data_IF_423074455550
#
_entry.id   IF_423074455550
#
_cell.length_a   1.000
_cell.length_b   1.000
_cell.length_c   1.000
_cell.angle_alpha   90.00
_cell.angle_beta   90.00
_cell.angle_gamma   90.00
#
_symmetry.space_group_name_H-M   'P 1'
#
loop_
_entity.id
_entity.type
_entity.pdbx_description
1 polymer ?
#
# COMPACT_ATOMS: atom_id res chain seq x y z
N UNK A 1 -2.89 -5.54 17.10
CA UNK A 1 -2.13 -5.19 16.01
C UNK A 1 -1.49 -6.43 15.99
N UNK A 2 -0.33 -7.26 17.06
CA UNK A 2 -0.04 -8.19 16.47
C UNK A 2 -0.81 -9.57 15.88
N UNK A 3 -1.78 -9.55 15.47
CA UNK A 3 -2.64 -10.90 15.06
C UNK A 3 -2.61 -10.17 13.44
N UNK A 4 -2.61 -8.83 12.94
CA UNK A 4 -2.77 -9.17 11.20
C UNK A 4 -1.23 -8.58 10.46
N UNK A 5 -0.37 -8.42 11.46
CA UNK A 5 1.19 -8.03 11.29
C UNK A 5 1.64 -9.61 10.77
N UNK A 6 2.06 -10.31 11.68
CA UNK A 6 2.37 -12.21 11.53
C UNK A 6 2.32 -12.36 10.33
N UNK A 7 0.89 -12.35 9.97
CA UNK A 7 0.54 -13.18 8.57
C UNK A 7 0.94 -12.55 7.56
N UNK A 8 0.79 -11.09 7.28
CA UNK A 8 1.60 -10.10 6.44
C UNK A 8 2.91 -11.17 6.29
N UNK A 9 3.96 -10.65 7.31
CA UNK A 9 5.05 -11.10 7.25
C UNK A 9 5.20 -12.05 6.58
N UNK A 10 4.43 -13.52 7.29
CA UNK A 10 5.18 -14.67 6.80
C UNK A 10 4.68 -15.08 5.29
N UNK A 11 3.32 -14.30 4.62
CA UNK A 11 3.37 -14.12 3.05
C UNK A 11 4.55 -13.69 2.56
N UNK A 12 5.04 -12.70 3.21
CA UNK A 12 5.71 -11.72 2.41
C UNK A 12 7.15 -12.38 2.43
N UNK A 13 7.28 -13.37 3.26
CA UNK A 13 8.79 -14.16 3.48
C UNK A 13 8.82 -15.17 2.53
N UNK A 14 7.26 -15.88 3.06
CA UNK A 14 6.92 -17.07 1.37
C UNK A 14 7.29 -16.48 0.17
N UNK A 15 6.65 -15.26 -0.28
CA UNK A 15 7.01 -14.45 -2.08
C UNK A 15 8.34 -14.51 -2.05
N UNK A 16 8.70 -14.02 -1.07
CA UNK A 16 10.51 -13.46 -1.52
C UNK A 16 11.76 -14.81 -1.20
N UNK A 17 11.13 -15.64 -0.47
CA UNK A 17 12.17 -16.91 -0.46
C UNK A 17 11.65 -17.95 -1.81
N UNK A 18 10.64 -17.48 -2.79
CA UNK A 18 10.42 -18.61 -3.64
C UNK A 18 9.65 -20.00 -3.15
N UNK A 19 9.18 -19.95 -1.82
CA UNK A 19 8.77 -21.40 -1.59
C UNK A 19 6.87 -21.14 -1.88
N UNK A 20 6.44 -20.13 -1.89
CA UNK A 20 4.97 -20.28 -2.92
C UNK A 20 4.84 -19.86 -4.20
N UNK A 21 3.99 -21.28 -4.73
CA UNK A 21 3.77 -20.80 -6.63
C UNK A 21 3.43 -19.41 -6.62
N UNK A 22 3.62 -18.59 -7.83
CA UNK A 22 3.48 -17.42 -8.38
C UNK A 22 2.01 -17.80 -8.85
N UNK A 23 1.03 -18.08 -8.52
CA UNK A 23 -0.35 -18.31 -8.92
C UNK A 23 -1.25 -17.13 -8.64
N UNK A 24 -2.11 -16.80 -9.67
CA UNK A 24 -3.37 -15.87 -9.43
C UNK A 24 -4.01 -15.97 -8.04
N UNK A 25 -3.94 -17.17 -7.45
CA UNK A 25 -4.82 -17.11 -6.02
C UNK A 25 -3.86 -16.70 -5.11
N UNK A 26 -2.80 -16.88 -5.14
CA UNK A 26 -1.63 -16.23 -3.91
C UNK A 26 -1.59 -14.83 -3.94
N UNK A 27 -1.43 -14.57 -5.57
CA UNK A 27 -2.03 -12.92 -5.65
C UNK A 27 -2.90 -12.40 -4.42
N UNK A 28 -4.88 -12.68 -4.58
CA UNK A 28 -5.56 -12.87 -4.30
C UNK A 28 -5.77 -12.52 -2.93
N UNK A 29 -4.62 -13.51 -2.66
CA UNK A 29 -4.63 -14.18 -0.79
C UNK A 29 -3.65 -12.55 -0.33
N UNK A 30 -2.62 -12.72 -1.63
CA UNK A 30 -1.21 -11.45 -0.86
C UNK A 30 -2.58 -10.15 -0.71
N UNK A 31 -2.89 -9.63 -1.89
CA UNK A 31 -4.12 -8.44 -1.88
C UNK A 31 -5.05 -8.19 -0.68
N UNK A 32 -5.46 -9.46 0.10
CA UNK A 32 -6.46 -9.52 0.88
C UNK A 32 -5.94 -9.38 2.16
N UNK A 33 -4.47 -9.68 2.27
CA UNK A 33 -3.98 -9.36 3.43
C UNK A 33 -3.14 -8.03 3.57
N UNK A 34 -3.17 -7.25 2.22
CA UNK A 34 -2.48 -6.22 2.27
C UNK A 34 -4.04 -5.00 3.11
N UNK A 35 -5.15 -5.33 1.98
CA UNK A 35 -6.13 -4.92 2.45
C UNK A 35 -6.46 -4.73 3.96
N UNK A 36 -6.30 -5.86 4.53
CA UNK A 36 -6.78 -6.41 6.00
C UNK A 36 -6.02 -5.49 6.95
N UNK A 37 -4.68 -4.90 6.31
CA UNK A 37 -3.27 -4.63 7.26
C UNK A 37 -3.57 -3.26 7.10
N UNK A 38 -4.32 -2.35 5.79
CA UNK A 38 -4.37 -1.27 5.73
C UNK A 38 -6.40 -0.87 6.78
N UNK A 39 -7.09 -1.69 6.65
CA UNK A 39 -8.41 -1.72 7.45
C UNK A 39 -7.77 -1.24 8.66
N UNK A 40 -7.21 -2.83 9.29
CA UNK A 40 -6.55 -2.63 10.74
C UNK A 40 -5.91 -0.81 10.91
N UNK A 41 -5.01 -0.77 9.99
CA UNK A 41 -4.35 0.56 10.24
C UNK A 41 -5.08 1.78 10.37
N UNK A 42 -6.07 1.79 9.39
CA UNK A 42 -6.94 2.80 9.26
C UNK A 42 -8.26 3.04 10.40
N UNK A 43 -8.33 1.89 11.41
CA UNK A 43 -9.16 1.76 12.10
C UNK A 43 -8.38 2.05 13.81
N UNK A 44 -7.16 1.82 13.81
CA UNK A 44 -6.18 2.44 14.18
C UNK A 44 -5.79 4.15 14.55
N UNK A 45 -5.60 4.30 13.15
CA UNK A 45 -5.93 5.72 13.00
C UNK A 45 -7.32 6.83 13.59
N UNK A 46 -8.04 6.13 13.34
CA UNK A 46 -9.78 6.72 13.50
C UNK A 46 -9.53 6.63 15.24
N UNK A 47 -9.28 5.40 16.28
CA UNK A 47 -9.19 5.55 17.72
C UNK A 47 -8.37 6.38 17.99
N UNK A 48 -7.35 6.61 17.51
CA UNK A 48 -6.49 8.01 18.01
C UNK A 48 -6.25 9.18 17.94
N UNK A 49 -7.59 9.47 17.01
CA UNK A 49 -8.46 10.51 16.65
C UNK A 49 -9.47 10.75 17.23
N UNK A 50 -9.94 10.19 18.50
CA UNK A 50 -11.09 10.22 19.11
C UNK A 50 -10.64 11.73 20.01
N UNK A 51 -11.89 12.28 20.54
CA UNK A 51 -11.58 13.43 21.34
C UNK A 51 -11.08 13.61 22.32
N UNK A 52 -11.30 12.03 23.18
CA UNK A 52 -10.31 11.57 24.50
C UNK A 52 -9.38 11.90 24.58
N UNK A 53 -8.77 11.28 23.39
CA UNK A 53 -6.95 11.39 23.51
C UNK A 53 -6.28 12.54 22.95
N UNK A 54 -6.53 13.44 23.92
CA UNK A 54 -5.22 14.71 23.71
C UNK A 54 -3.84 13.91 23.45
N UNK A 55 -3.22 14.68 22.30
CA UNK A 55 -1.86 14.05 21.82
C UNK A 55 -1.76 13.28 21.01
N UNK A 56 -2.71 12.03 20.55
CA UNK A 56 -2.81 11.35 19.33
C UNK A 56 -2.91 11.63 18.22
N UNK A 57 -2.93 12.84 17.84
CA UNK A 57 -2.25 13.70 16.33
C UNK A 57 -1.05 12.96 15.91
N UNK A 58 0.22 13.09 16.68
CA UNK A 58 1.33 13.00 16.52
C UNK A 58 1.65 11.53 16.22
N UNK A 59 0.85 10.96 17.04
CA UNK A 59 1.09 9.10 16.88
C UNK A 59 0.25 8.65 15.28
N UNK A 60 -0.77 9.40 15.17
CA UNK A 60 -1.97 9.09 13.86
C UNK A 60 -1.23 9.58 12.80
N UNK A 61 -0.36 10.36 12.37
CA UNK A 61 0.50 11.13 11.49
C UNK A 61 1.36 10.15 11.13
N UNK A 62 2.76 9.69 12.35
CA UNK A 62 3.74 8.39 12.30
C UNK A 62 2.74 7.40 11.78
N UNK A 63 1.83 6.83 12.38
CA UNK A 63 1.53 5.94 12.17
C UNK A 63 0.78 6.07 10.14
N UNK A 64 0.38 6.74 9.92
CA UNK A 64 0.35 7.05 8.57
C UNK A 64 1.27 6.78 7.17
N UNK A 65 2.40 8.05 8.36
CA UNK A 65 3.68 7.80 7.11
C UNK A 65 4.34 5.93 6.98
N UNK A 66 4.41 5.44 8.35
CA UNK A 66 4.79 4.15 8.28
C UNK A 66 3.60 3.24 7.13
N UNK A 67 2.12 3.17 7.87
CA UNK A 67 1.59 2.94 6.25
C UNK A 67 1.90 3.51 5.17
N UNK A 68 2.43 4.33 4.58
CA UNK A 68 2.10 4.34 3.33
C UNK A 68 3.42 3.86 2.83
N UNK A 69 4.70 3.58 3.79
CA UNK A 69 6.16 2.78 3.40
C UNK A 69 5.45 1.65 3.05
N UNK A 70 4.78 0.81 4.24
CA UNK A 70 4.58 -0.28 4.01
C UNK A 70 3.41 -1.06 3.22
N UNK A 71 2.60 -0.36 2.51
CA UNK A 71 1.66 -0.23 1.44
C UNK A 71 2.36 -0.38 -0.13
N UNK A 72 3.40 0.94 -0.19
CA UNK A 72 4.21 1.21 -1.29
C UNK A 72 4.94 -0.09 -1.30
N UNK A 73 5.73 -0.53 -0.49
CA UNK A 73 6.48 -1.64 -0.11
C UNK A 73 6.04 -3.25 -0.57
N UNK A 74 4.84 -3.56 0.11
CA UNK A 74 3.73 -4.46 -0.13
C UNK A 74 3.56 -4.47 -1.70
N UNK A 75 3.27 -3.69 -2.17
CA UNK A 75 2.61 -4.05 -3.64
C UNK A 75 3.91 -3.72 -4.54
N UNK A 76 4.80 -2.79 -4.41
CA UNK A 76 6.63 -3.37 -4.86
C UNK A 76 6.73 -4.64 -5.14
N UNK A 77 7.06 -5.33 -3.76
CA UNK A 77 7.00 -6.59 -3.76
C UNK A 77 6.06 -7.26 -4.65
N UNK A 78 4.71 -7.35 -4.80
CA UNK A 78 4.17 -8.02 -5.88
C UNK A 78 3.98 -7.58 -7.08
N UNK A 79 4.85 -6.97 -7.53
CA UNK A 79 5.02 -6.13 -8.74
C UNK A 79 6.38 -6.86 -9.30
N UNK A 80 6.98 -6.78 -8.52
CA UNK A 80 8.94 -7.60 -8.69
C UNK A 80 8.43 -9.37 -8.87
N UNK A 81 7.98 -9.93 -8.14
CA UNK A 81 7.43 -10.99 -7.55
C UNK A 81 6.17 -11.70 -8.96
N UNK A 82 5.19 -10.85 -9.17
CA UNK A 82 4.50 -11.48 -10.47
C UNK A 82 4.43 -11.20 -12.00
N UNK A 83 5.50 -9.76 -11.74
CA UNK A 83 5.80 -9.06 -13.39
C UNK A 83 4.79 -9.11 -14.15
N UNK A 84 3.48 -8.41 -13.51
CA UNK A 84 2.46 -8.15 -14.31
C UNK A 84 2.41 -7.06 -14.85
N UNK A 85 3.50 -6.06 -14.75
CA UNK A 85 3.81 -5.17 -15.71
C UNK A 85 5.32 -5.31 -16.32
N UNK A 86 5.25 -3.70 -16.99
CA UNK A 86 6.42 -3.48 -18.26
C UNK A 86 6.84 -2.16 -18.66
N UNK A 87 8.05 -2.26 -18.83
CA UNK A 87 8.23 -0.58 -19.23
C UNK A 87 7.30 -0.52 -20.93
N UNK A 88 7.04 0.68 -20.68
CA UNK A 88 5.68 1.06 -22.18
C UNK A 88 6.55 1.06 -23.80
N UNK A 89 7.65 1.50 -23.24
CA UNK A 89 8.71 1.62 -24.77
C UNK A 89 9.71 0.68 -24.88
N UNK A 90 10.15 -0.16 -23.96
CA UNK A 90 11.11 -1.05 -23.85
C UNK A 90 10.72 -2.58 -23.85
N UNK A 91 11.31 -3.59 -24.55
CA UNK A 91 11.20 -5.43 -24.41
C UNK A 91 12.02 -5.67 -22.93
N UNK A 92 12.74 -5.01 -22.00
CA UNK A 92 13.54 -5.14 -20.85
C UNK A 92 12.45 -5.53 -19.50
N UNK A 93 13.12 -6.35 -19.34
CA UNK A 93 11.96 -6.96 -18.39
C UNK A 93 12.52 -6.27 -16.70
N UNK A 94 11.65 -5.17 -16.24
CA UNK A 94 11.60 -5.05 -15.11
C UNK A 94 12.70 -5.26 -13.99
N UNK A 95 13.07 -4.42 -13.59
CA UNK A 95 13.82 -4.60 -12.15
C UNK A 95 13.21 -4.49 -10.65
N UNK A 96 13.55 -4.83 -10.34
CA UNK A 96 13.28 -4.98 -8.49
C UNK A 96 12.65 -2.98 -8.13
N UNK A 97 13.82 -2.05 -9.01
CA UNK A 97 13.78 -1.20 -8.63
C UNK A 97 12.30 -0.32 -9.32
N UNK A 98 12.22 -0.82 -10.55
CA UNK A 98 11.08 -0.64 -11.41
C UNK A 98 10.04 -0.70 -10.92
N UNK A 99 10.31 -2.02 -9.99
CA UNK A 99 8.59 -2.67 -9.74
C UNK A 99 8.27 -1.88 -8.19
N UNK A 100 9.14 -1.19 -7.63
CA UNK A 100 8.90 -0.08 -6.52
C UNK A 100 8.64 1.00 -6.81
N UNK A 101 9.48 1.91 -7.29
CA UNK A 101 8.98 2.71 -8.66
C UNK A 101 7.36 2.77 -9.08
N UNK A 102 7.42 1.47 -9.84
CA UNK A 102 5.77 2.14 -10.35
C UNK A 102 4.74 1.77 -9.27
N UNK A 103 5.12 0.97 -7.90
CA UNK A 103 3.93 0.82 -7.01
C UNK A 103 3.97 2.52 -6.32
N UNK A 104 5.02 3.14 -6.18
CA UNK A 104 5.23 4.61 -5.93
C UNK A 104 4.24 5.21 -6.75
N UNK A 105 4.51 5.42 -7.85
CA UNK A 105 3.89 6.31 -9.14
C UNK A 105 2.42 5.65 -9.26
N UNK A 106 1.94 4.40 -8.95
CA UNK A 106 0.51 3.88 -8.71
C UNK A 106 -0.19 4.88 -7.65
N UNK A 107 0.68 4.30 -6.35
CA UNK A 107 0.21 4.68 -5.32
C UNK A 107 -0.54 6.18 -4.82
N UNK A 108 0.92 6.65 -5.50
CA UNK A 108 0.62 8.37 -5.42
C UNK A 108 -0.76 9.17 -6.37
N UNK A 109 -0.96 7.89 -7.45
CA UNK A 109 -1.83 8.17 -8.79
C UNK A 109 -1.30 9.08 -9.75
N UNK A 110 0.10 9.34 -9.78
CA UNK A 110 1.11 10.18 -10.60
C UNK A 110 0.85 9.49 -11.98
N UNK A 111 0.87 8.46 -12.06
CA UNK A 111 0.60 7.30 -13.54
C UNK A 111 1.13 8.06 -14.72
N UNK A 112 2.81 8.04 -14.67
CA UNK A 112 3.75 8.81 -15.85
C UNK A 112 3.73 7.82 -16.74
N UNK A 113 2.80 7.34 -17.01
CA UNK A 113 2.64 5.83 -18.47
C UNK A 113 3.90 5.38 -18.97
N UNK A 114 4.89 4.87 -18.11
CA UNK A 114 6.58 4.87 -18.61
C UNK A 114 6.31 3.48 -18.17
N UNK A 115 5.52 2.86 -16.90
CA UNK A 115 5.33 1.76 -16.76
C UNK A 115 3.85 1.27 -16.80
N UNK A 116 3.51 0.04 -17.47
CA UNK A 116 2.21 -0.35 -17.94
C UNK A 116 1.83 -1.96 -16.92
N UNK A 117 0.74 -2.14 -16.66
CA UNK A 117 0.41 -3.27 -16.36
C UNK A 117 -0.27 -4.27 -17.84
N UNK A 118 0.36 -5.45 -17.92
CA UNK A 118 0.39 -5.94 -19.23
C UNK A 118 -0.31 -6.96 -19.08
N UNK A 119 -1.33 -7.43 -18.03
CA UNK A 119 -2.75 -8.51 -18.30
C UNK A 119 -3.59 -7.99 -16.80
N UNK A 120 -4.73 -8.94 -16.81
CA UNK A 120 -5.81 -8.62 -16.62
C UNK A 120 -5.95 -8.28 -14.72
N UNK A 121 -4.79 -9.67 -14.58
CA UNK A 121 -4.24 -9.24 -12.76
C UNK A 121 -3.45 -8.27 -12.34
N UNK A 122 -2.55 -7.44 -13.34
CA UNK A 122 -1.82 -6.07 -13.32
C UNK A 122 -2.86 -5.13 -13.12
N UNK A 123 -4.09 -5.02 -14.15
CA UNK A 123 -4.56 -3.92 -14.34
C UNK A 123 -5.68 -3.67 -12.96
N UNK A 124 -6.26 -5.27 -12.00
CA UNK A 124 -6.63 -5.42 -10.96
C UNK A 124 -5.76 -4.64 -9.87
N UNK A 125 -4.16 -5.51 -9.78
CA UNK A 125 -3.40 -5.06 -8.80
C UNK A 125 -3.73 -3.36 -8.99
N UNK A 126 -3.28 -2.61 -9.97
CA UNK A 126 -2.84 -1.39 -10.04
C UNK A 126 -3.95 -0.60 -9.99
N UNK A 127 -5.16 -0.92 -9.99
CA UNK A 127 -6.56 -0.27 -9.69
C UNK A 127 -7.05 -0.17 -8.16
N UNK A 128 -6.43 -1.51 -7.72
CA UNK A 128 -6.52 -1.68 -6.07
C UNK A 128 -5.75 -0.60 -5.62
N UNK A 129 -4.42 -0.58 -5.72
CA UNK A 129 -3.10 0.26 -5.18
C UNK A 129 -3.81 1.79 -5.43
N UNK A 130 -3.96 1.95 -7.17
CA UNK A 130 -4.61 3.94 -6.74
C UNK A 130 -5.50 3.97 -5.81
N UNK A 131 -6.76 2.89 -6.04
CA UNK A 131 -8.04 3.31 -4.89
C UNK A 131 -7.44 3.69 -3.31
N UNK A 132 -6.17 2.49 -2.83
CA UNK A 132 -5.95 2.65 -1.62
C UNK A 132 -5.02 3.94 -1.40
N UNK A 133 -4.14 3.81 -2.36
CA UNK A 133 -3.87 5.50 -2.24
C UNK A 133 -4.16 6.83 -2.17
N UNK A 134 -5.36 6.73 -3.05
CA UNK A 134 -6.04 8.14 -2.88
C UNK A 134 -7.15 7.93 -1.54
N UNK A 135 -7.78 6.96 -1.29
CA UNK A 135 -8.30 6.87 0.08
C UNK A 135 -7.13 7.22 1.16
N UNK A 136 -6.30 6.46 1.22
CA UNK A 136 -4.74 7.04 2.53
C UNK A 136 -4.59 8.72 1.85
N UNK A 137 -4.40 9.15 0.83
CA UNK A 137 -4.35 10.81 1.01
C UNK A 137 -5.70 11.84 1.44
N UNK A 138 -7.12 11.25 1.26
CA UNK A 138 -7.94 11.47 1.94
C UNK A 138 -7.84 11.33 3.60
N UNK A 139 -7.34 10.16 3.84
CA UNK A 139 -7.83 10.20 5.51
C UNK A 139 -6.15 11.44 6.10
N UNK A 140 -4.95 11.20 5.42
CA UNK A 140 -3.82 12.28 5.97
C UNK A 140 -4.83 14.21 5.60
N UNK A 141 -5.47 14.51 5.06
CA UNK A 141 -5.57 15.29 4.59
C UNK A 141 -7.15 15.60 5.73
N UNK A 142 -7.97 14.63 6.17
CA UNK A 142 -8.82 14.89 7.50
C UNK A 142 -7.80 15.07 8.57
N UNK A 143 -6.50 14.28 9.30
CA UNK A 143 -5.92 14.33 10.32
C UNK A 143 -5.35 15.34 10.58
N UNK A 144 -4.49 16.31 9.28
CA UNK A 144 -4.07 17.49 9.32
C UNK A 144 -5.23 18.75 9.33
N UNK A 145 -6.54 18.75 8.73
CA UNK A 145 -7.38 19.66 9.10
C UNK A 145 -8.09 19.27 10.94
N UNK A 146 -8.38 18.53 10.70
CA UNK A 146 -8.75 18.06 12.43
C UNK A 146 -7.47 18.84 13.52
N UNK A 147 -6.22 19.05 13.14
CA UNK A 147 -5.62 19.71 13.72
C UNK A 147 -5.23 20.71 13.86
N UNK A 148 -5.92 21.38 12.37
CA UNK A 148 -5.26 22.89 12.25
C UNK A 148 -6.66 23.68 13.53
N UNK A 149 -8.01 22.97 13.23
CA UNK A 149 -9.37 23.41 13.78
C UNK A 149 -8.84 23.24 15.63
N UNK A 150 -8.38 22.08 15.80
CA UNK A 150 -8.10 22.01 17.34
C UNK A 150 -7.00 23.28 17.95
N UNK A 151 -6.85 23.92 17.29
CA UNK A 151 -5.55 24.73 17.90
C UNK A 151 -6.17 26.27 17.28
N UNK A 152 -7.28 26.18 16.99
CA UNK A 152 -7.98 27.64 16.36
C UNK A 152 -9.31 27.88 17.57
N UNK A 153 -10.57 26.55 18.35
CA UNK A 153 -10.77 26.82 19.43
C UNK A 153 -10.18 26.87 20.87
#
# INVERSE_FOLDING_TARGET
MAFTIVPYWLILLGLTSKVLPKTEWVLCVYIIALLCLYASMVHVVAVYLEPQQRGGEMGALALFFITSVLLVGGFGIAWDVFKNFAAANSNALPSEIDAFYFSVVAFTTLGFGDFVPINNAGKILVSIEALMGATHMVAFFSIVVGRVKSKMC
#
